data_IF_061664665544
#
_entry.id   IF_061664665544
#
_cell.length_a   1.000
_cell.length_b   1.000
_cell.length_c   1.000
_cell.angle_alpha   90.00
_cell.angle_beta   90.00
_cell.angle_gamma   90.00
#
_symmetry.space_group_name_H-M   'P 1'
#
loop_
_entity.id
_entity.type
_entity.pdbx_description
1 polymer ?
#
# COMPACT_ATOMS: atom_id res chain seq x y z
N UNK A 1 13.00 0.95 -20.38
CA UNK A 1 14.05 0.66 -19.49
C UNK A 1 13.11 1.42 -18.45
N UNK A 2 12.70 0.79 -17.14
CA UNK A 2 12.14 0.64 -15.65
C UNK A 2 12.71 2.23 -15.07
N UNK A 3 12.16 3.18 -15.16
CA UNK A 3 12.57 4.24 -14.57
C UNK A 3 12.88 3.88 -12.93
N UNK A 4 14.09 4.17 -12.18
CA UNK A 4 14.30 3.89 -11.13
C UNK A 4 13.38 5.21 -10.35
N UNK A 5 12.77 3.80 -9.40
CA UNK A 5 11.82 4.87 -8.23
C UNK A 5 12.20 5.47 -7.48
N UNK A 6 12.26 7.10 -7.29
CA UNK A 6 13.26 7.72 -6.25
C UNK A 6 11.77 7.95 -5.34
N UNK A 7 10.86 8.54 -5.54
CA UNK A 7 9.91 9.79 -5.39
C UNK A 7 8.35 8.89 -5.51
N UNK A 8 7.57 9.80 -4.44
CA UNK A 8 6.53 9.36 -5.30
C UNK A 8 5.70 9.91 -6.98
N UNK A 9 6.29 11.10 -7.14
CA UNK A 9 6.24 11.02 -8.32
C UNK A 9 6.83 10.15 -9.52
N UNK A 10 7.40 9.37 -8.98
CA UNK A 10 7.77 8.07 -10.13
C UNK A 10 6.38 7.43 -10.07
N UNK A 11 5.42 7.11 -9.24
CA UNK A 11 4.65 5.95 -8.81
C UNK A 11 3.78 5.74 -9.79
N UNK A 12 3.60 4.75 -10.40
CA UNK A 12 2.70 4.61 -11.59
C UNK A 12 1.03 4.71 -11.54
N UNK A 13 0.79 4.62 -10.10
CA UNK A 13 -0.53 5.30 -9.53
C UNK A 13 -0.26 6.39 -9.09
N UNK A 14 0.71 7.31 -9.46
CA UNK A 14 0.40 8.61 -8.79
C UNK A 14 0.36 9.94 -10.44
N UNK A 15 -0.12 10.91 -10.07
CA UNK A 15 -0.41 11.94 -11.09
C UNK A 15 -0.46 13.44 -10.75
N UNK A 16 -0.06 14.46 -11.45
CA UNK A 16 -0.19 15.62 -10.65
C UNK A 16 -1.47 16.17 -11.64
N UNK A 17 -2.70 17.15 -10.56
CA UNK A 17 -3.74 17.60 -11.18
C UNK A 17 -3.57 18.55 -11.42
N UNK A 18 -4.56 19.44 -12.38
CA UNK A 18 -4.66 20.45 -13.12
C UNK A 18 -4.03 21.57 -12.23
N UNK A 19 -3.82 21.82 -10.83
CA UNK A 19 -3.36 22.24 -10.11
C UNK A 19 -1.99 22.49 -9.26
N UNK A 20 -1.31 21.62 -9.99
CA UNK A 20 0.20 20.61 -9.59
C UNK A 20 -0.15 19.73 -8.03
N UNK A 21 -1.42 19.29 -7.95
CA UNK A 21 -1.27 18.62 -6.64
C UNK A 21 -0.93 17.22 -7.03
N UNK A 22 0.02 16.38 -5.97
CA UNK A 22 0.12 15.09 -6.90
C UNK A 22 -0.84 14.44 -5.89
N UNK A 23 -1.69 13.85 -7.06
CA UNK A 23 -2.78 12.75 -6.36
C UNK A 23 -2.39 11.11 -7.00
N UNK A 24 -3.28 10.25 -6.13
CA UNK A 24 -2.74 8.70 -6.22
C UNK A 24 -3.70 8.40 -7.71
N UNK A 25 -5.07 7.64 -7.49
CA UNK A 25 -6.07 7.04 -8.11
C UNK A 25 -7.01 8.50 -8.78
N UNK A 26 -7.69 8.63 -9.49
CA UNK A 26 -8.98 8.43 -9.44
C UNK A 26 -9.87 8.74 -8.64
N UNK A 27 -10.31 9.96 -7.66
CA UNK A 27 -11.18 10.03 -6.70
C UNK A 27 -12.95 9.69 -7.62
N UNK A 28 -12.74 8.67 -7.05
CA UNK A 28 -14.58 8.01 -7.44
C UNK A 28 -14.43 6.74 -8.39
N UNK A 29 -13.34 5.86 -8.34
CA UNK A 29 -13.37 4.94 -8.88
C UNK A 29 -14.81 3.83 -8.29
N UNK A 30 -15.48 3.59 -9.01
CA UNK A 30 -16.17 2.43 -8.45
C UNK A 30 -16.40 1.38 -8.09
N UNK A 31 -14.62 0.95 -8.20
CA UNK A 31 -13.76 -0.67 -7.83
C UNK A 31 -14.19 -1.44 -8.58
N UNK A 32 -13.26 -1.67 -9.73
CA UNK A 32 -13.79 -3.06 -10.45
C UNK A 32 -12.57 -4.24 -9.46
N UNK A 33 -13.42 -5.50 -9.78
CA UNK A 33 -12.43 -6.48 -9.09
C UNK A 33 -10.84 -6.66 -10.05
N UNK A 34 -11.25 -6.04 -11.08
CA UNK A 34 -9.47 -6.21 -11.49
C UNK A 34 -8.29 -4.91 -11.19
N UNK A 35 -8.67 -3.98 -10.21
CA UNK A 35 -8.26 -3.04 -9.63
C UNK A 35 -7.71 -3.49 -7.97
N UNK A 36 -7.86 -4.84 -7.71
CA UNK A 36 -7.62 -5.62 -6.96
C UNK A 36 -6.12 -5.99 -6.86
N UNK A 37 -5.68 -6.58 -8.01
CA UNK A 37 -4.54 -7.09 -8.73
C UNK A 37 -3.33 -6.15 -8.77
N UNK A 38 -4.42 -4.91 -8.94
CA UNK A 38 -3.72 -3.71 -9.57
C UNK A 38 -2.62 -3.01 -7.98
N UNK A 39 -3.63 -2.88 -7.08
CA UNK A 39 -3.01 -2.83 -5.84
C UNK A 39 -2.22 -3.67 -5.16
N UNK A 40 -2.23 -4.61 -5.35
CA UNK A 40 -1.37 -5.67 -4.94
C UNK A 40 0.00 -5.40 -5.64
N UNK A 41 -0.15 -5.27 -6.94
CA UNK A 41 1.77 -4.93 -7.88
C UNK A 41 1.89 -3.59 -7.33
N UNK A 42 1.33 -2.56 -7.28
CA UNK A 42 1.72 -1.34 -6.50
C UNK A 42 2.63 -1.57 -5.42
N UNK A 43 1.62 -2.21 -4.60
CA UNK A 43 2.58 -2.73 -3.32
C UNK A 43 4.11 -3.60 -4.01
N UNK A 44 3.40 -4.48 -4.00
CA UNK A 44 4.52 -5.28 -4.11
C UNK A 44 5.93 -5.14 -4.98
N UNK A 45 5.71 -3.86 -5.69
CA UNK A 45 6.81 -4.12 -6.94
C UNK A 45 7.14 -2.32 -6.57
N UNK A 46 6.15 -1.46 -6.45
CA UNK A 46 6.76 -0.27 -6.44
C UNK A 46 6.51 0.71 -5.02
N UNK A 47 5.95 0.29 -4.18
CA UNK A 47 5.73 0.88 -2.87
C UNK A 47 7.45 -0.26 -2.33
N UNK A 48 7.28 -1.17 -2.52
CA UNK A 48 9.11 -2.09 -2.31
C UNK A 48 10.38 -1.59 -2.52
N UNK A 49 10.11 -1.04 -3.93
CA UNK A 49 11.03 -0.36 -4.43
C UNK A 49 11.36 1.16 -4.21
N UNK A 50 10.56 2.28 -3.63
CA UNK A 50 10.37 3.12 -3.45
C UNK A 50 11.13 2.87 -1.78
N UNK A 51 10.45 1.83 -1.14
CA UNK A 51 10.90 1.87 0.58
C UNK A 51 12.79 1.41 0.49
N UNK A 52 12.72 0.91 -0.62
CA UNK A 52 14.78 0.42 -0.22
C UNK A 52 15.03 1.51 -0.73
N UNK A 53 14.96 2.90 -1.45
CA UNK A 53 15.32 4.06 -1.92
C UNK A 53 15.02 5.01 -0.32
N UNK A 54 14.22 5.45 -0.04
CA UNK A 54 13.84 5.96 0.67
C UNK A 54 12.21 5.70 1.17
N UNK A 55 12.63 5.52 2.99
CA UNK A 55 11.50 4.72 3.81
C UNK A 55 10.73 5.60 3.88
N UNK A 56 10.91 7.06 3.76
CA UNK A 56 10.05 8.36 4.07
C UNK A 56 9.26 8.76 3.34
N UNK A 57 9.60 8.55 1.66
CA UNK A 57 8.56 8.72 0.59
C UNK A 57 7.76 7.20 0.62
N UNK A 58 8.02 6.13 0.74
CA UNK A 58 7.50 5.14 0.50
C UNK A 58 5.74 5.34 2.14
N UNK A 59 6.57 5.36 3.19
CA UNK A 59 5.66 6.16 3.86
C UNK A 59 4.34 7.25 3.84
N UNK A 60 4.69 8.27 3.08
CA UNK A 60 4.29 9.21 2.49
C UNK A 60 3.25 8.58 1.48
N UNK A 61 3.63 7.93 0.73
CA UNK A 61 2.73 7.70 -0.71
C UNK A 61 1.64 6.38 0.00
N UNK A 62 1.66 5.93 0.98
CA UNK A 62 1.67 4.88 1.89
C UNK A 62 0.16 5.50 2.47
N UNK A 63 0.29 6.06 3.17
CA UNK A 63 -0.43 7.44 4.16
C UNK A 63 -1.44 8.31 2.76
N UNK A 64 -1.19 8.45 2.37
CA UNK A 64 -2.05 9.45 1.14
C UNK A 64 -3.11 8.51 -0.05
N UNK A 65 -2.18 7.22 -0.36
CA UNK A 65 -3.25 6.04 -0.85
C UNK A 65 -4.51 5.71 -0.10
N UNK A 66 -3.98 5.76 1.06
CA UNK A 66 -5.47 5.00 2.16
C UNK A 66 -5.85 6.30 2.74
N UNK A 67 -5.37 7.30 2.86
CA UNK A 67 -6.13 8.60 3.22
C UNK A 67 -6.48 8.94 2.17
N UNK A 68 -6.50 8.92 0.86
CA UNK A 68 -7.22 9.73 -0.24
C UNK A 68 -8.87 9.50 0.29
N UNK A 69 -9.04 8.05 0.60
CA UNK A 69 -10.30 7.52 1.09
C UNK A 69 -10.90 7.32 2.17
N UNK A 70 -10.17 7.53 3.19
CA UNK A 70 -10.47 8.07 4.69
C UNK A 70 -10.96 9.30 4.72
N UNK A 71 -10.48 10.06 4.24
CA UNK A 71 -11.28 11.82 4.65
C UNK A 71 -12.23 12.65 4.77
N UNK A 72 -13.68 11.15 4.72
CA UNK A 72 -14.33 12.09 4.25
C UNK A 72 -15.50 11.65 5.70
N UNK A 73 -14.89 11.12 6.82
CA UNK A 73 -16.13 10.87 7.71
C UNK A 73 -15.56 11.10 9.29
N UNK A 74 -14.08 10.44 9.39
CA UNK A 74 -13.21 10.76 11.11
C UNK A 74 -11.88 10.65 10.92
N UNK A 75 -11.61 11.14 12.39
CA UNK A 75 -9.79 11.16 12.74
C UNK A 75 -9.18 10.62 12.62
N UNK A 76 -10.31 8.95 13.51
CA UNK A 76 -9.98 7.40 13.96
C UNK A 76 -9.49 6.35 12.64
N UNK A 77 -9.69 6.85 11.47
CA UNK A 77 -9.01 6.06 10.24
C UNK A 77 -7.84 6.66 9.68
N UNK A 78 -7.75 8.11 10.24
CA UNK A 78 -6.49 8.50 9.62
C UNK A 78 -5.48 8.15 10.49
N UNK A 79 -5.68 8.01 12.13
CA UNK A 79 -4.63 7.55 13.12
C UNK A 79 -4.19 6.24 12.48
N UNK A 80 -5.47 5.17 12.23
CA UNK A 80 -5.38 3.88 11.59
C UNK A 80 -4.37 3.78 10.64
N UNK A 81 -4.19 4.07 8.97
CA UNK A 81 -3.83 4.71 8.17
C UNK A 81 -2.31 5.19 8.64
N UNK A 82 -1.91 5.83 9.84
CA UNK A 82 -0.67 6.73 10.23
C UNK A 82 -0.36 5.23 10.80
N UNK A 83 -0.79 4.39 11.60
CA UNK A 83 0.21 3.55 12.05
C UNK A 83 0.13 1.81 11.41
N UNK A 84 -0.67 1.96 10.26
CA UNK A 84 -0.62 0.55 9.16
C UNK A 84 0.96 1.22 8.36
N UNK A 85 0.76 2.75 7.81
CA UNK A 85 2.06 2.80 6.90
C UNK A 85 2.95 2.83 7.54
N UNK A 86 3.57 2.91 8.88
CA UNK A 86 4.49 2.96 9.61
C UNK A 86 4.98 1.70 9.44
N UNK A 87 3.48 0.45 10.18
CA UNK A 87 4.19 -0.67 10.22
C UNK A 87 4.51 -1.40 8.57
N UNK A 88 4.41 -1.17 7.60
CA UNK A 88 4.28 -1.20 6.49
C UNK A 88 5.41 -1.00 6.20
N UNK A 89 6.17 -0.15 6.44
CA UNK A 89 7.94 0.27 5.95
C UNK A 89 8.54 -0.66 7.31
N UNK A 90 8.17 -0.70 8.04
CA UNK A 90 8.94 -1.15 8.85
C UNK A 90 9.23 -3.00 8.81
N UNK A 91 7.75 -3.59 8.45
CA UNK A 91 8.06 -4.56 7.96
C UNK A 91 8.73 -4.85 6.28
N UNK A 92 8.84 -4.29 5.55
CA UNK A 92 9.82 -3.84 4.41
C UNK A 92 11.20 -3.79 4.76
N UNK A 93 11.16 -3.06 5.95
CA UNK A 93 12.46 -2.62 6.48
C UNK A 93 12.96 -4.16 6.78
N UNK A 94 12.45 -5.11 7.25
CA UNK A 94 12.91 -6.05 8.18
C UNK A 94 12.59 -7.37 7.21
N UNK A 95 11.78 -7.66 6.51
CA UNK A 95 11.95 -8.36 5.21
C UNK A 95 13.37 -8.36 4.26
N UNK A 96 14.07 -6.85 3.75
CA UNK A 96 15.50 -6.54 3.36
C UNK A 96 16.50 -7.31 4.34
N UNK A 97 16.34 -7.29 5.73
CA UNK A 97 17.10 -7.69 6.38
C UNK A 97 16.91 -9.37 6.93
N UNK A 98 16.04 -9.85 5.85
CA UNK A 98 15.88 -11.34 6.40
C UNK A 98 15.20 -11.87 6.74
N UNK A 99 14.49 -11.12 7.80
CA UNK A 99 13.19 -11.70 8.75
C UNK A 99 12.23 -12.32 7.76
N UNK A 100 11.46 -13.18 7.86
CA UNK A 100 10.79 -14.10 7.23
C UNK A 100 9.14 -13.00 7.51
N UNK A 101 8.10 -12.62 6.42
CA UNK A 101 7.18 -12.18 6.45
C UNK A 101 5.93 -13.53 6.07
N UNK A 102 4.94 -13.05 6.52
CA UNK A 102 3.53 -14.00 5.98
C UNK A 102 3.57 -13.21 4.75
N UNK A 103 3.49 -14.91 4.07
CA UNK A 103 3.02 -14.55 2.36
C UNK A 103 1.70 -15.08 2.17
N UNK A 104 1.04 -15.01 1.06
CA UNK A 104 -0.43 -15.39 0.86
C UNK A 104 -1.21 -16.57 1.04
N UNK A 105 0.06 -18.02 0.78
CA UNK A 105 -0.32 -18.95 1.20
C UNK A 105 -0.40 -19.45 2.87
N UNK A 106 0.29 -18.43 3.34
CA UNK A 106 0.37 -18.45 5.24
C UNK A 106 -1.44 -17.87 5.39
N UNK A 107 -2.09 -17.61 4.74
CA UNK A 107 -3.32 -16.61 4.98
C UNK A 107 -4.66 -17.76 4.36
N UNK A 108 -4.02 -18.61 3.52
CA UNK A 108 -5.33 -19.50 3.51
C UNK A 108 -5.12 -20.53 4.08
N UNK A 109 -4.16 -21.16 4.97
CA UNK A 109 -4.35 -22.36 5.80
C UNK A 109 -4.87 -21.70 6.90
N UNK A 110 -5.49 -20.43 7.16
CA UNK A 110 -6.13 -20.05 8.55
C UNK A 110 -7.59 -20.47 8.00
N UNK A 111 -7.68 -19.68 6.96
CA UNK A 111 -8.99 -19.55 6.71
C UNK A 111 -9.46 -20.88 6.73
N UNK A 112 -9.25 -22.10 5.97
CA UNK A 112 -9.15 -23.53 6.45
C UNK A 112 -9.46 -24.21 7.77
N UNK A 113 -8.62 -23.64 8.87
CA UNK A 113 -8.77 -23.96 10.20
C UNK A 113 -9.94 -23.78 10.76
N UNK A 114 -9.77 -22.15 10.42
CA UNK A 114 -11.20 -21.30 11.13
C UNK A 114 -12.38 -22.20 10.26
N UNK A 115 -13.11 -22.88 8.97
CA UNK A 115 -13.62 -23.82 8.95
C UNK A 115 -14.12 -25.10 9.47
N UNK A 116 -12.97 -25.67 9.98
CA UNK A 116 -12.90 -26.75 10.22
C UNK A 116 -13.82 -26.61 11.84
N UNK A 117 -13.17 -26.08 12.23
CA UNK A 117 -13.77 -25.55 13.49
C UNK A 117 -15.41 -25.06 14.07
N UNK A 118 -16.15 -24.99 12.92
CA UNK A 118 -17.37 -24.39 12.83
C UNK A 118 -18.05 -25.52 12.19
N UNK A 119 -17.36 -26.71 11.73
CA UNK A 119 -18.54 -28.05 11.01
C UNK A 119 -18.77 -28.84 12.48
#
# INVERSE_FOLDING_TARGET
MKTSIKTRDDLSFTRRDDVGRLINWPLGNPGAAADWEKGMAFFNDEIVELAAHDEHEALWAIKSALGAMCGRFTCLEIGFVDRIAIAAVNGLRAKRHGVAWVEDKDLEDIEDESREVSA
#
